data_IF_258398683703
#
_entry.id   IF_258398683703
#
_cell.length_a   1.000
_cell.length_b   1.000
_cell.length_c   1.000
_cell.angle_alpha   90.00
_cell.angle_beta   90.00
_cell.angle_gamma   90.00
#
_symmetry.space_group_name_H-M   'P 1'
#
loop_
_entity.id
_entity.type
_entity.pdbx_description
1 polymer ?
#
# COMPACT_ATOMS: atom_id res chain seq x y z
N UNK A 1 -3.11 6.37 -16.64
CA UNK A 1 -4.26 5.43 -16.80
C UNK A 1 -4.77 5.44 -15.71
N UNK A 2 -6.57 6.19 -15.94
CA UNK A 2 -7.54 6.32 -14.69
C UNK A 2 -8.11 5.36 -14.46
N UNK A 3 -8.86 4.57 -13.69
CA UNK A 3 -9.41 3.71 -13.02
C UNK A 3 -10.76 3.27 -14.30
N UNK A 4 -11.87 4.38 -14.38
CA UNK A 4 -12.18 4.39 -15.54
C UNK A 4 -11.55 3.90 -16.67
N UNK A 5 -10.17 4.32 -17.20
CA UNK A 5 -9.98 3.54 -18.47
C UNK A 5 -9.75 2.13 -18.61
N UNK A 6 -9.06 1.73 -17.26
CA UNK A 6 -9.64 0.55 -16.87
C UNK A 6 -10.73 -0.41 -17.18
N UNK A 7 -11.88 0.29 -16.49
CA UNK A 7 -13.05 -0.42 -16.50
C UNK A 7 -13.75 -0.40 -17.93
N UNK A 8 -13.38 0.84 -18.56
CA UNK A 8 -13.77 0.64 -20.39
C UNK A 8 -13.24 -0.49 -20.98
N UNK A 9 -11.62 -0.75 -20.48
CA UNK A 9 -10.89 -2.01 -21.53
C UNK A 9 -11.75 -3.43 -20.88
N UNK A 10 -11.82 -3.68 -19.58
CA UNK A 10 -12.61 -4.86 -18.97
C UNK A 10 -13.93 -4.41 -17.90
N UNK A 11 -15.06 -4.25 -18.55
CA UNK A 11 -16.19 -4.01 -18.36
C UNK A 11 -16.58 -4.83 -17.19
N UNK A 12 -16.04 -6.03 -16.59
CA UNK A 12 -16.30 -7.54 -15.99
C UNK A 12 -15.85 -7.17 -15.10
N UNK A 13 -14.91 -6.44 -15.06
CA UNK A 13 -13.75 -6.34 -13.78
C UNK A 13 -14.52 -5.88 -12.28
N UNK A 14 -14.36 -6.26 -11.34
CA UNK A 14 -14.85 -5.85 -10.27
C UNK A 14 -14.09 -4.93 -10.02
N UNK A 15 -14.61 -3.48 -9.23
CA UNK A 15 -13.64 -2.24 -9.21
C UNK A 15 -13.86 -2.42 -7.42
N UNK A 16 -12.79 -2.47 -6.54
CA UNK A 16 -13.02 -2.69 -5.32
C UNK A 16 -12.00 -1.40 -5.03
N UNK A 17 -12.45 -0.82 -3.63
CA UNK A 17 -11.70 0.40 -3.07
C UNK A 17 -11.53 0.43 -1.40
N UNK A 18 -11.14 1.64 -1.03
CA UNK A 18 -11.94 2.28 0.53
C UNK A 18 -12.76 3.09 0.06
N UNK A 19 -13.70 3.17 0.85
CA UNK A 19 -14.90 3.88 0.89
C UNK A 19 -14.63 5.56 0.65
N UNK A 20 -13.25 6.36 1.36
CA UNK A 20 -13.07 7.56 1.24
C UNK A 20 -12.83 7.97 -0.34
N UNK A 21 -12.74 6.87 -1.39
CA UNK A 21 -12.71 7.08 -2.94
C UNK A 21 -14.29 7.38 -3.44
N UNK A 22 -15.00 6.53 -2.59
CA UNK A 22 -16.65 7.04 -3.43
C UNK A 22 -16.67 8.70 -3.70
N UNK A 23 -16.46 9.62 -2.71
CA UNK A 23 -16.52 10.47 -2.82
C UNK A 23 -15.62 11.47 -4.02
N UNK A 24 -14.72 11.03 -4.72
CA UNK A 24 -13.44 11.50 -5.40
C UNK A 24 -13.69 11.02 -6.84
N UNK A 25 -14.20 9.82 -6.95
CA UNK A 25 -14.36 9.58 -8.26
C UNK A 25 -15.75 9.11 -8.72
N UNK A 26 -16.46 10.34 -8.80
CA UNK A 26 -17.91 10.54 -9.27
C UNK A 26 -18.47 9.75 -10.69
N UNK A 27 -17.76 9.08 -11.51
CA UNK A 27 -17.87 8.89 -12.73
C UNK A 27 -17.50 7.15 -12.47
N UNK A 28 -17.76 6.46 -11.43
CA UNK A 28 -17.30 5.28 -11.12
C UNK A 28 -18.50 4.62 -9.91
N UNK A 29 -18.98 3.56 -10.33
CA UNK A 29 -19.13 2.90 -9.23
C UNK A 29 -18.47 1.39 -8.60
N UNK A 30 -18.37 1.76 -7.68
CA UNK A 30 -17.73 0.39 -6.82
C UNK A 30 -18.33 -1.11 -6.61
N UNK A 31 -18.25 -1.72 -6.48
CA UNK A 31 -18.83 -3.30 -6.39
C UNK A 31 -18.33 -3.49 -5.30
N UNK A 32 -17.28 -3.25 -4.56
CA UNK A 32 -17.18 -3.51 -2.76
C UNK A 32 -16.07 -1.92 -2.42
N UNK A 33 -16.96 -1.65 -1.07
CA UNK A 33 -15.85 -0.92 -0.84
C UNK A 33 -15.47 -1.00 0.84
N UNK A 34 -14.37 -1.13 1.18
CA UNK A 34 -13.57 -1.76 2.45
C UNK A 34 -14.12 -0.37 3.04
N UNK A 35 -14.44 -0.64 4.53
CA UNK A 35 -14.55 0.22 5.31
C UNK A 35 -14.23 0.17 6.82
N UNK A 36 -14.03 1.40 8.07
CA UNK A 36 -13.77 0.55 9.59
C UNK A 36 -14.21 -0.57 9.91
N UNK A 37 -15.67 -1.24 9.52
CA UNK A 37 -16.23 -2.14 10.05
C UNK A 37 -15.57 -3.49 9.24
N UNK A 38 -15.56 -3.20 7.90
CA UNK A 38 -15.04 -4.17 6.43
C UNK A 38 -13.53 -4.21 6.57
N UNK A 39 -12.76 -4.87 7.04
CA UNK A 39 -11.19 -4.70 6.69
C UNK A 39 -10.69 -5.63 5.70
N UNK A 40 -11.35 -6.43 5.82
CA UNK A 40 -10.79 -7.70 4.71
C UNK A 40 -11.82 -8.59 3.79
N UNK A 41 -11.20 -8.76 2.79
CA UNK A 41 -12.21 -9.48 1.64
C UNK A 41 -10.87 -10.47 0.93
N UNK A 42 -11.54 -11.43 0.78
CA UNK A 42 -10.42 -12.56 -0.10
C UNK A 42 -11.36 -12.66 -1.61
N UNK A 43 -10.25 -12.96 -2.37
CA UNK A 43 -10.19 -12.92 -4.10
C UNK A 43 -10.31 -14.36 -4.51
N UNK A 44 -10.41 -15.40 -6.10
CA UNK A 44 -10.40 -16.12 -6.37
C UNK A 44 -9.80 -17.40 -5.75
N UNK A 45 -10.86 -17.78 -5.07
CA UNK A 45 -11.03 -19.43 -4.23
C UNK A 45 -9.93 -18.95 -3.05
N UNK A 46 -10.04 -17.56 -2.37
CA UNK A 46 -8.99 -17.79 -1.15
C UNK A 46 -7.74 -17.80 -1.73
N UNK A 47 -7.30 -17.33 -2.64
CA UNK A 47 -5.73 -17.13 -3.07
C UNK A 47 -5.29 -15.53 -2.94
N UNK A 48 -6.29 -14.45 -3.03
CA UNK A 48 -5.91 -13.61 -2.55
C UNK A 48 -6.93 -12.88 -1.29
N UNK A 49 -6.42 -12.09 -0.14
CA UNK A 49 -6.56 -11.93 0.61
C UNK A 49 -6.08 -10.42 0.68
N UNK A 50 -7.36 -9.56 0.62
CA UNK A 50 -7.13 -8.11 0.89
C UNK A 50 -7.36 -7.46 1.72
N UNK A 51 -6.21 -6.81 2.36
CA UNK A 51 -6.58 -5.90 3.89
C UNK A 51 -6.80 -4.24 3.82
N UNK A 52 -7.92 -3.45 4.48
CA UNK A 52 -7.35 -2.20 4.42
C UNK A 52 -7.01 -2.11 5.45
N UNK A 53 -6.55 -0.69 5.54
CA UNK A 53 -5.47 -0.09 6.48
C UNK A 53 -6.09 1.20 6.72
N UNK A 54 -7.13 1.49 7.56
CA UNK A 54 -7.73 3.08 7.67
C UNK A 54 -7.28 4.30 8.38
N UNK A 55 -6.39 3.52 8.96
CA UNK A 55 -5.22 4.49 10.11
C UNK A 55 -3.81 5.03 9.14
N UNK A 56 -3.73 4.27 8.10
CA UNK A 56 -2.81 4.90 7.24
C UNK A 56 -3.40 6.04 6.42
N UNK A 57 -2.25 7.31 6.49
CA UNK A 57 -2.51 8.39 5.99
C UNK A 57 -3.34 8.26 4.28
N UNK A 58 -2.85 7.20 3.62
CA UNK A 58 -3.13 6.98 2.27
C UNK A 58 -4.40 6.12 2.26
N UNK A 59 -4.83 5.54 3.07
CA UNK A 59 -6.47 4.79 3.02
C UNK A 59 -5.44 3.27 2.61
N UNK A 60 -4.38 2.87 2.33
CA UNK A 60 -3.98 1.50 2.04
C UNK A 60 -4.76 0.51 2.06
N UNK A 61 -4.52 -0.03 0.67
CA UNK A 61 -5.06 -1.68 0.82
C UNK A 61 -3.91 -2.83 0.21
N UNK A 62 -3.64 -3.54 1.37
CA UNK A 62 -2.21 -4.32 0.78
C UNK A 62 -3.11 -5.58 0.53
N UNK A 63 -2.79 -6.43 -0.49
CA UNK A 63 -2.86 -7.80 -1.19
C UNK A 63 -1.70 -8.87 -1.09
N UNK A 64 -2.05 -9.93 0.03
CA UNK A 64 -1.61 -11.09 0.02
C UNK A 64 -1.96 -12.14 -1.16
N UNK A 65 -1.04 -12.18 -1.93
CA UNK A 65 -1.21 -13.84 -2.94
C UNK A 65 -0.87 -14.87 -2.27
N UNK A 66 -1.47 -15.68 -1.60
CA UNK A 66 -1.44 -17.15 -0.67
C UNK A 66 -0.08 -17.86 -1.18
N UNK A 67 -0.54 -18.14 -2.75
CA UNK A 67 0.07 -19.78 -3.53
C UNK A 67 1.49 -18.94 -3.61
N UNK A 68 2.21 -18.14 -4.21
CA UNK A 68 3.58 -17.30 -4.05
C UNK A 68 4.10 -16.89 -2.86
N UNK A 69 3.34 -16.38 -1.78
CA UNK A 69 3.58 -15.71 -0.50
C UNK A 69 3.95 -14.56 -0.57
N UNK A 70 3.40 -14.14 -1.84
CA UNK A 70 3.62 -12.55 -2.43
C UNK A 70 2.55 -11.36 -1.40
N UNK A 71 3.32 -10.32 -1.06
CA UNK A 71 2.34 -9.51 -0.68
C UNK A 71 2.59 -7.85 -1.53
N UNK A 72 1.93 -7.42 -2.03
CA UNK A 72 1.52 -6.47 -2.85
C UNK A 72 0.85 -4.77 -1.99
N UNK A 73 1.49 -3.73 -2.26
CA UNK A 73 1.29 -2.68 -1.19
C UNK A 73 1.58 -1.46 -2.45
N UNK A 74 1.19 -0.56 -1.70
CA UNK A 74 1.65 1.09 -2.42
C UNK A 74 3.03 1.21 -1.40
N UNK A 75 2.06 2.17 -0.43
CA UNK A 75 2.94 3.01 0.28
C UNK A 75 3.30 2.75 1.94
N UNK A 76 2.86 1.35 1.81
CA UNK A 76 2.75 0.69 3.69
C UNK A 76 3.72 0.11 4.28
N UNK A 77 4.53 -0.29 2.82
CA UNK A 77 6.02 -1.27 3.07
C UNK A 77 6.30 -0.69 2.30
N UNK A 78 7.95 -0.78 2.41
CA UNK A 78 9.30 -0.48 1.03
C UNK A 78 10.35 -1.24 1.82
N UNK A 79 10.74 -2.06 0.71
CA UNK A 79 11.94 -2.37 0.60
C UNK A 79 13.18 -1.93 0.32
N UNK A 80 13.71 -1.26 0.83
CA UNK A 80 15.32 -0.24 1.13
C UNK A 80 16.45 -0.96 1.41
N UNK A 81 17.55 -0.74 0.57
CA UNK A 81 17.43 -0.06 -0.49
C UNK A 81 16.98 -0.34 -1.34
N UNK A 82 16.98 0.54 -2.15
CA UNK A 82 15.89 -0.39 -3.60
C UNK A 82 16.10 -1.20 -4.81
N UNK A 83 17.40 -1.59 -4.40
CA UNK A 83 18.20 -2.52 -4.94
C UNK A 83 17.56 -3.74 -6.21
N UNK A 84 16.26 -4.38 -5.52
CA UNK A 84 15.63 -5.29 -6.48
C UNK A 84 14.97 -4.43 -7.40
N UNK A 85 14.26 -3.06 -7.44
CA UNK A 85 13.99 -2.59 -8.60
C UNK A 85 14.84 -2.06 -9.50
N UNK A 86 16.09 -1.99 -9.01
CA UNK A 86 17.56 -1.36 -10.22
C UNK A 86 18.25 -2.91 -10.62
N UNK A 87 17.77 -3.73 -10.09
CA UNK A 87 18.56 -4.96 -10.78
C UNK A 87 18.65 -5.35 -12.00
N UNK A 88 17.16 -4.77 -12.89
CA UNK A 88 16.37 -5.67 -14.26
C UNK A 88 17.36 -4.56 -14.83
N UNK A 89 17.44 -3.31 -14.48
CA UNK A 89 18.25 -2.56 -15.46
C UNK A 89 19.21 -1.93 -15.77
N UNK A 90 20.06 -2.67 -15.26
CA UNK A 90 21.29 -2.26 -15.24
C UNK A 90 22.17 -0.60 -14.77
N UNK A 91 21.42 -0.46 -14.05
CA UNK A 91 21.76 0.90 -13.24
C UNK A 91 21.55 0.39 -11.55
N UNK A 92 22.60 1.25 -11.32
CA UNK A 92 22.98 0.46 -9.76
C UNK A 92 22.16 1.79 -9.42
N UNK A 93 21.35 1.13 -7.77
CA UNK A 93 20.21 1.70 -7.06
C UNK A 93 21.72 3.12 -6.80
N UNK A 94 20.97 4.35 -6.51
CA UNK A 94 21.56 5.26 -5.85
C UNK A 94 22.29 5.29 -4.41
N UNK A 95 23.25 5.41 -4.80
CA UNK A 95 24.09 5.34 -3.52
C UNK A 95 24.79 6.64 -3.23
N UNK A 96 24.42 8.31 -3.28
CA UNK A 96 24.61 9.01 -3.12
C UNK A 96 24.97 9.55 -1.82
N UNK A 97 25.21 10.30 -1.18
CA UNK A 97 25.34 10.74 0.17
C UNK A 97 24.19 11.01 0.62
N UNK A 98 23.48 11.48 0.01
CA UNK A 98 21.78 11.91 0.30
C UNK A 98 21.09 10.99 0.48
N UNK A 99 21.08 9.63 -0.34
CA UNK A 99 20.41 8.38 -0.13
C UNK A 99 20.73 7.62 1.07
N UNK A 100 21.98 7.75 1.32
CA UNK A 100 23.00 7.97 2.81
C UNK A 100 22.41 7.89 4.17
N UNK A 101 22.56 9.11 4.02
CA UNK A 101 21.36 10.42 4.62
C UNK A 101 20.24 9.32 5.05
N UNK A 102 19.41 9.82 3.80
CA UNK A 102 18.24 9.41 3.90
C UNK A 102 17.53 8.21 4.92
N UNK A 103 18.33 6.86 4.01
CA UNK A 103 18.18 5.20 5.03
C UNK A 103 19.07 5.59 6.25
N UNK A 104 19.96 6.55 6.75
CA UNK A 104 20.28 6.12 8.13
C UNK A 104 19.12 6.69 9.32
N UNK A 105 18.45 7.81 8.70
CA UNK A 105 17.66 9.02 9.29
C UNK A 105 15.72 8.20 9.29
N UNK A 106 15.61 7.79 8.23
CA UNK A 106 14.49 6.52 8.15
C UNK A 106 14.20 5.09 7.47
N UNK A 107 15.43 4.73 7.77
CA UNK A 107 15.53 2.79 7.63
C UNK A 107 14.60 2.46 8.64
N UNK A 108 14.36 1.36 8.60
CA UNK A 108 13.39 0.25 9.16
C UNK A 108 14.86 0.38 10.55
N UNK A 109 13.80 0.50 11.70
CA UNK A 109 14.32 0.37 13.25
C UNK A 109 14.82 1.47 13.92
N UNK A 110 14.75 3.00 13.08
CA UNK A 110 15.53 4.34 13.00
C UNK A 110 13.83 4.59 13.98
N UNK A 111 14.74 5.41 15.27
CA UNK A 111 13.45 6.21 16.01
C UNK A 111 13.22 7.50 15.05
N UNK A 112 13.63 7.99 14.15
CA UNK A 112 13.41 9.20 13.14
C UNK A 112 11.94 8.11 12.24
N UNK A 113 12.08 7.38 11.71
CA UNK A 113 11.00 6.12 11.19
C UNK A 113 9.86 6.22 11.61
N UNK A 114 10.55 5.38 13.40
CA UNK A 114 8.74 5.51 14.16
C UNK A 114 8.09 6.70 14.32
N UNK A 115 9.07 7.58 14.63
CA UNK A 115 8.14 9.03 15.00
C UNK A 115 7.21 9.50 13.57
N UNK A 116 8.10 9.47 12.68
CA UNK A 116 7.39 9.71 11.23
C UNK A 116 6.03 8.93 10.88
N UNK A 117 6.51 7.45 11.26
CA UNK A 117 5.16 6.54 11.12
C UNK A 117 4.10 6.72 11.85
N UNK A 118 4.19 6.80 13.38
CA UNK A 118 3.43 7.09 14.05
C UNK A 118 3.07 8.54 14.63
N UNK A 119 3.23 9.89 13.82
CA UNK A 119 2.74 11.25 13.92
C UNK A 119 2.44 11.83 12.55
N UNK A 120 3.26 11.12 11.56
CA UNK A 120 3.04 12.01 10.25
C UNK A 120 1.79 10.85 9.51
N UNK A 121 2.37 9.62 9.35
CA UNK A 121 1.78 8.84 7.94
C UNK A 121 0.30 8.23 8.88
N UNK A 122 0.43 7.98 10.47
CA UNK A 122 -0.32 6.97 11.10
C UNK A 122 -1.60 8.41 11.75
N UNK A 123 -2.74 7.95 10.77
CA UNK A 123 -4.11 8.98 11.80
C UNK A 123 -4.79 8.17 12.91
N UNK A 124 -4.22 7.20 13.18
CA UNK A 124 -4.50 6.23 13.97
C UNK A 124 -3.85 4.98 14.70
N UNK A 125 -3.68 6.11 16.16
CA UNK A 125 -2.35 5.25 16.77
C UNK A 125 -2.62 3.72 17.64
N UNK A 126 -3.94 3.28 17.41
CA UNK A 126 -3.88 2.05 17.79
C UNK A 126 -3.27 1.10 17.00
N UNK A 127 -3.16 1.00 15.95
CA UNK A 127 -2.39 0.54 14.62
C UNK A 127 -0.76 0.58 14.78
N UNK A 128 -0.17 1.31 15.46
CA UNK A 128 0.62 1.31 15.08
C UNK A 128 1.48 0.72 16.06
N UNK A 129 0.89 0.46 17.53
CA UNK A 129 1.39 -0.20 18.30
C UNK A 129 1.01 -1.62 18.28
N UNK A 130 0.33 -2.42 17.41
CA UNK A 130 0.26 -3.68 17.03
C UNK A 130 1.44 -4.05 16.03
N UNK A 131 1.90 -3.22 15.56
CA UNK A 131 3.48 -3.58 14.81
C UNK A 131 4.87 -3.12 15.18
N UNK A 132 5.09 -2.98 16.68
CA UNK A 132 6.30 -2.72 17.36
C UNK A 132 6.32 -3.66 17.95
#
# INVERSE_FOLDING_TARGET
MSLKAWKDVYPEAEVIGPQELDSIAEDLTFDFMFTPETLERTFGNNEIIAHYFPGYASKEVAFLHVPSKSLLNGDLAENLPANEAFSLSGISAPTGWQTRLFLKLFGPNNWLHNFAIYHILSKDKVYVSLCS
#
